data_IF_683068591353
#
_entry.id   IF_683068591353
#
_cell.length_a   1.000
_cell.length_b   1.000
_cell.length_c   1.000
_cell.angle_alpha   90.00
_cell.angle_beta   90.00
_cell.angle_gamma   90.00
#
_symmetry.space_group_name_H-M   'P 1'
#
loop_
_entity.id
_entity.type
_entity.pdbx_description
1 polymer ?
#
# COMPACT_ATOMS: atom_id res chain seq x y z
N UNK A 1 13.62 8.80 0.85
CA UNK A 1 12.17 7.58 1.45
C UNK A 1 11.23 7.91 0.34
N UNK A 2 10.64 9.29 -0.24
CA UNK A 2 9.73 9.14 -0.37
C UNK A 2 9.70 8.66 -1.98
N UNK A 3 10.92 8.80 -2.81
CA UNK A 3 11.86 8.61 -4.13
C UNK A 3 10.99 7.19 -4.35
N UNK A 4 11.12 6.33 -2.81
CA UNK A 4 11.12 4.60 -3.40
C UNK A 4 9.56 4.56 -3.46
N UNK A 5 8.58 5.56 -3.19
CA UNK A 5 7.16 4.73 -3.28
C UNK A 5 6.71 5.24 -4.97
N UNK A 6 7.77 6.12 -5.89
CA UNK A 6 7.27 5.99 -7.04
C UNK A 6 8.11 5.32 -8.09
N UNK A 7 9.29 4.84 -7.66
CA UNK A 7 9.94 3.75 -8.11
C UNK A 7 9.35 2.16 -7.92
N UNK A 8 9.05 1.91 -6.51
CA UNK A 8 8.44 0.48 -6.46
C UNK A 8 6.68 0.40 -6.87
N UNK A 9 6.17 1.31 -7.21
CA UNK A 9 4.68 1.37 -7.60
C UNK A 9 4.42 1.85 -9.18
N UNK A 10 5.76 2.18 -10.23
CA UNK A 10 5.61 2.84 -10.90
C UNK A 10 4.73 3.68 -11.27
N UNK A 11 4.39 4.61 -10.30
CA UNK A 11 3.68 5.74 -10.02
C UNK A 11 4.47 7.21 -9.78
N UNK A 12 4.41 7.44 -11.61
CA UNK A 12 5.80 8.60 -11.75
C UNK A 12 5.04 10.40 -10.66
N UNK A 13 6.13 11.02 -10.14
CA UNK A 13 5.05 12.47 -9.67
C UNK A 13 4.35 13.22 -10.99
N UNK A 14 4.62 12.46 -12.03
CA UNK A 14 3.73 13.25 -13.34
C UNK A 14 2.02 12.93 -13.13
N UNK A 15 1.74 11.78 -12.93
CA UNK A 15 0.55 10.79 -12.61
C UNK A 15 0.34 11.69 -11.22
N UNK A 16 0.79 11.74 -10.08
CA UNK A 16 -0.14 12.57 -9.30
C UNK A 16 -0.22 14.35 -9.66
N UNK A 17 0.44 14.87 -10.28
CA UNK A 17 -0.14 16.07 -10.38
C UNK A 17 -0.98 16.18 -11.83
N UNK A 18 -1.38 14.83 -12.23
CA UNK A 18 -2.12 14.80 -13.31
C UNK A 18 -3.75 14.76 -12.44
N UNK A 19 -4.56 15.80 -12.56
CA UNK A 19 -5.65 16.18 -11.77
C UNK A 19 -7.03 15.34 -12.55
N UNK A 20 -7.53 15.01 -11.75
CA UNK A 20 -8.98 13.89 -12.65
C UNK A 20 -10.20 14.48 -11.66
N UNK A 21 -11.06 14.74 -12.03
CA UNK A 21 -12.41 15.13 -11.31
C UNK A 21 -13.10 13.75 -10.30
N UNK A 22 -12.78 12.27 -11.04
CA UNK A 22 -13.19 11.19 -10.72
C UNK A 22 -14.50 11.10 -11.38
N UNK A 23 -15.20 9.37 -10.72
CA UNK A 23 -16.42 9.13 -11.40
C UNK A 23 -17.22 9.69 -10.99
N UNK A 24 -18.58 10.18 -11.61
CA UNK A 24 -19.39 10.81 -10.72
C UNK A 24 -19.69 12.30 -11.14
N UNK A 25 -18.84 13.03 -11.45
CA UNK A 25 -18.55 14.30 -11.71
C UNK A 25 -18.18 14.81 -13.15
N UNK A 26 -19.44 16.09 -13.40
CA UNK A 26 -19.53 16.15 -14.55
C UNK A 26 -18.43 17.96 -14.54
N UNK A 27 -17.63 18.04 -15.97
CA UNK A 27 -17.13 19.52 -15.85
C UNK A 27 -17.42 20.11 -16.81
N UNK A 28 -18.32 21.43 -16.43
CA UNK A 28 -18.14 22.59 -17.85
C UNK A 28 -16.70 23.14 -17.81
N UNK A 29 -16.53 23.73 -19.32
CA UNK A 29 -15.60 24.39 -19.76
C UNK A 29 -14.21 23.33 -19.72
N UNK A 30 -14.40 21.94 -19.65
CA UNK A 30 -13.37 21.58 -19.53
C UNK A 30 -12.62 20.90 -20.98
N UNK A 31 -12.65 21.61 -22.38
CA UNK A 31 -12.02 21.14 -23.46
C UNK A 31 -10.81 21.02 -23.43
N UNK A 32 -9.57 21.27 -22.23
CA UNK A 32 -8.46 20.59 -22.14
C UNK A 32 -8.43 19.20 -21.89
N UNK A 33 -9.56 18.39 -21.51
CA UNK A 33 -9.54 17.15 -21.06
C UNK A 33 -10.24 16.51 -22.01
N UNK A 34 -10.55 17.00 -23.06
CA UNK A 34 -11.52 16.40 -24.34
C UNK A 34 -10.89 15.89 -25.28
N UNK A 35 -10.64 14.76 -25.41
CA UNK A 35 -10.05 13.65 -26.22
C UNK A 35 -8.76 12.80 -25.84
N UNK A 36 -9.07 12.95 -24.24
CA UNK A 36 -8.06 12.27 -23.59
C UNK A 36 -9.16 10.89 -23.38
N UNK A 37 -7.97 10.04 -22.85
CA UNK A 37 -9.04 8.82 -23.04
C UNK A 37 -9.92 8.12 -21.92
N UNK A 38 -10.54 7.53 -21.51
CA UNK A 38 -11.64 7.91 -20.70
C UNK A 38 -12.31 8.57 -20.17
N UNK A 39 -12.29 9.98 -20.76
CA UNK A 39 -13.27 10.71 -20.85
C UNK A 39 -14.08 11.51 -22.25
N UNK A 40 -15.66 11.36 -21.40
CA UNK A 40 -16.72 11.16 -22.46
C UNK A 40 -17.38 12.59 -23.14
N UNK A 41 -17.96 13.35 -23.75
CA UNK A 41 -19.12 14.57 -23.56
C UNK A 41 -20.09 14.15 -23.20
N UNK A 42 -20.65 14.56 -22.58
CA UNK A 42 -22.62 14.57 -22.27
C UNK A 42 -22.87 15.47 -22.71
N UNK A 43 -24.42 14.89 -23.10
CA UNK A 43 -25.58 15.89 -24.32
C UNK A 43 -25.62 17.38 -23.46
N UNK A 44 -25.54 17.42 -22.21
CA UNK A 44 -25.77 18.66 -21.57
C UNK A 44 -24.46 19.37 -22.24
N UNK A 45 -23.64 19.36 -22.74
CA UNK A 45 -22.54 19.64 -23.22
C UNK A 45 -21.35 19.65 -22.04
N UNK A 46 -21.40 18.97 -20.88
CA UNK A 46 -20.26 18.48 -20.03
C UNK A 46 -19.45 18.11 -20.23
N UNK A 47 -18.67 17.59 -20.02
CA UNK A 47 -17.15 16.35 -19.61
C UNK A 47 -17.33 15.55 -18.29
N UNK A 48 -17.19 14.28 -18.67
CA UNK A 48 -17.10 13.36 -17.24
C UNK A 48 -16.32 12.20 -17.95
N UNK A 49 -15.93 11.30 -17.09
CA UNK A 49 -14.63 10.34 -16.89
C UNK A 49 -16.09 9.62 -17.38
N UNK A 50 -15.83 8.79 -18.38
CA UNK A 50 -16.43 7.05 -19.32
C UNK A 50 -15.59 6.10 -18.33
N UNK A 51 -16.27 5.80 -17.59
CA UNK A 51 -15.80 4.27 -16.51
C UNK A 51 -16.64 3.35 -17.02
N UNK A 52 -17.45 3.53 -18.34
CA UNK A 52 -18.05 2.48 -19.36
C UNK A 52 -16.74 1.92 -19.90
N UNK A 53 -16.39 2.58 -21.09
CA UNK A 53 -14.83 2.59 -21.44
C UNK A 53 -13.87 2.26 -20.66
N UNK A 54 -13.54 1.86 -19.72
CA UNK A 54 -12.68 2.39 -18.53
C UNK A 54 -12.75 0.95 -18.07
N UNK A 55 -13.76 0.32 -17.67
CA UNK A 55 -14.36 -0.57 -17.22
C UNK A 55 -14.32 -1.52 -18.50
N UNK A 56 -14.69 -1.66 -19.28
CA UNK A 56 -14.53 -2.34 -20.80
C UNK A 56 -12.53 -2.62 -20.82
N UNK A 57 -12.46 -1.54 -20.67
CA UNK A 57 -10.51 -1.95 -20.99
C UNK A 57 -9.81 -2.39 -19.69
N UNK A 58 -10.52 -2.19 -18.85
CA UNK A 58 -9.53 -2.76 -17.46
C UNK A 58 -10.34 -2.85 -16.19
N UNK A 59 -11.77 -3.87 -16.75
CA UNK A 59 -12.35 -4.39 -15.34
C UNK A 59 -11.85 -5.67 -14.87
N UNK A 60 -11.27 -6.06 -15.52
CA UNK A 60 -10.69 -7.56 -14.64
C UNK A 60 -9.92 -6.82 -13.48
N UNK A 61 -8.76 -6.15 -13.80
CA UNK A 61 -7.62 -5.22 -12.85
C UNK A 61 -9.13 -5.00 -11.84
N UNK A 62 -9.82 -3.96 -11.95
CA UNK A 62 -10.77 -3.39 -11.41
C UNK A 62 -11.26 -4.34 -10.04
N UNK A 63 -11.62 -5.16 -10.83
CA UNK A 63 -12.83 -6.20 -10.30
C UNK A 63 -11.59 -6.89 -8.49
N UNK A 64 -10.32 -7.35 -9.53
CA UNK A 64 -9.12 -7.98 -8.69
C UNK A 64 -9.10 -7.02 -7.52
N UNK A 65 -8.77 -5.79 -7.82
CA UNK A 65 -8.33 -4.50 -6.69
C UNK A 65 -10.24 -4.67 -5.67
N UNK A 66 -10.99 -4.39 -6.45
CA UNK A 66 -12.17 -4.62 -5.98
C UNK A 66 -12.49 -5.69 -4.75
N UNK A 67 -12.33 -6.80 -5.10
CA UNK A 67 -12.32 -8.20 -4.36
C UNK A 67 -10.88 -8.16 -3.28
N UNK A 68 -10.22 -7.65 -3.24
CA UNK A 68 -8.79 -7.54 -2.58
C UNK A 68 -9.28 -6.17 -1.61
N UNK A 69 -9.40 -5.53 -1.61
CA UNK A 69 -10.00 -4.25 -0.91
C UNK A 69 -11.01 -4.70 0.05
N UNK A 70 -12.36 -5.24 -0.34
CA UNK A 70 -13.15 -6.09 0.13
C UNK A 70 -13.09 -7.00 1.07
N UNK A 71 -12.20 -7.68 0.73
CA UNK A 71 -11.59 -9.28 1.82
C UNK A 71 -10.40 -8.48 2.76
N UNK A 72 -9.69 -7.48 2.43
CA UNK A 72 -8.89 -6.73 3.26
C UNK A 72 -9.49 -6.02 4.57
N UNK A 73 -10.73 -5.56 4.12
CA UNK A 73 -11.57 -4.41 5.07
C UNK A 73 -12.40 -5.50 5.97
N UNK A 74 -13.08 -6.90 5.42
CA UNK A 74 -13.80 -7.79 5.99
C UNK A 74 -12.90 -8.62 6.89
N UNK A 75 -11.54 -8.42 6.76
CA UNK A 75 -10.59 -9.76 7.83
C UNK A 75 -10.54 -8.67 9.13
N UNK A 76 -10.32 -9.29 10.16
CA UNK A 76 -9.87 -8.44 11.51
C UNK A 76 -8.85 -8.09 11.70
N UNK A 77 -8.54 -6.96 12.13
CA UNK A 77 -7.27 -6.22 12.12
C UNK A 77 -6.16 -7.05 13.41
N UNK A 78 -5.28 -7.66 12.62
CA UNK A 78 -3.73 -8.09 13.54
C UNK A 78 -2.64 -6.74 13.67
N UNK A 79 -2.07 -6.82 14.89
CA UNK A 79 -1.00 -5.94 14.89
C UNK A 79 0.27 -6.53 15.60
N UNK A 80 0.51 -7.81 15.06
CA UNK A 80 1.39 -8.34 16.18
C UNK A 80 2.43 -8.95 14.99
N UNK A 81 3.05 -8.34 13.96
CA UNK A 81 3.74 -8.23 12.63
C UNK A 81 4.57 -7.70 13.20
N UNK A 82 4.49 -6.65 13.62
CA UNK A 82 5.58 -5.58 14.30
C UNK A 82 6.90 -5.14 13.23
N UNK A 83 6.28 -5.25 11.88
CA UNK A 83 7.48 -4.62 11.05
C UNK A 83 8.20 -5.69 10.65
N UNK A 84 8.52 -6.94 11.09
CA UNK A 84 10.00 -7.75 10.86
C UNK A 84 9.72 -8.37 9.48
N UNK A 85 9.03 -8.00 8.70
CA UNK A 85 9.16 -8.24 7.40
C UNK A 85 10.40 -7.77 6.96
N UNK A 86 10.84 -6.51 7.37
CA UNK A 86 12.36 -6.02 6.62
C UNK A 86 13.31 -6.96 7.32
N UNK A 87 13.18 -7.37 8.39
CA UNK A 87 14.18 -8.28 9.35
C UNK A 87 14.00 -9.78 8.49
N UNK A 88 12.92 -10.19 8.07
CA UNK A 88 13.32 -10.89 7.54
C UNK A 88 13.86 -11.00 5.97
N UNK A 89 13.79 -10.33 5.24
CA UNK A 89 14.73 -9.79 4.19
C UNK A 89 16.18 -10.03 3.63
N UNK A 90 16.51 -9.25 5.55
CA UNK A 90 18.18 -9.68 5.42
C UNK A 90 18.49 -10.63 6.35
N UNK A 91 17.38 -11.64 7.14
CA UNK A 91 17.82 -12.90 7.59
C UNK A 91 18.85 -13.77 7.07
N UNK A 92 20.37 -13.86 7.70
CA UNK A 92 20.97 -14.75 7.49
C UNK A 92 21.48 -14.35 5.90
N UNK A 93 21.41 -12.84 5.35
CA UNK A 93 21.75 -12.83 3.67
C UNK A 93 23.17 -12.10 3.82
N UNK A 94 24.03 -12.73 3.07
CA UNK A 94 25.31 -11.86 2.72
C UNK A 94 25.27 -10.36 2.40
N UNK A 95 24.36 -10.20 1.73
CA UNK A 95 23.94 -8.86 1.20
C UNK A 95 22.14 -8.39 1.36
N UNK A 96 22.08 -6.77 1.44
CA UNK A 96 21.05 -6.52 2.04
C UNK A 96 20.60 -5.43 0.38
N UNK A 97 18.97 -5.82 0.54
CA UNK A 97 18.88 -4.72 -0.42
C UNK A 97 18.60 -3.33 -0.21
N UNK A 98 19.22 -2.47 0.60
CA UNK A 98 19.16 -1.36 0.94
C UNK A 98 20.67 -0.80 1.32
N UNK A 99 21.14 0.11 0.00
CA UNK A 99 22.41 0.77 0.91
C UNK A 99 22.71 1.27 2.18
N UNK A 100 22.42 1.18 3.22
CA UNK A 100 21.96 1.21 4.54
C UNK A 100 22.80 0.81 5.55
N UNK A 101 23.28 0.91 6.80
CA UNK A 101 23.83 0.32 7.88
C UNK A 101 22.77 -0.35 8.18
N UNK A 102 23.04 -1.59 9.05
CA UNK A 102 22.48 -2.40 9.92
C UNK A 102 22.19 -1.99 11.19
N UNK A 103 21.31 -1.46 12.10
CA UNK A 103 21.54 -0.84 13.43
C UNK A 103 22.41 -1.71 14.79
N UNK A 104 21.87 -2.79 14.22
CA UNK A 104 22.31 -4.22 15.48
C UNK A 104 23.39 -5.24 14.82
N UNK A 105 24.11 -4.93 13.58
CA UNK A 105 25.00 -5.70 12.56
C UNK A 105 23.77 -6.83 12.12
N UNK A 106 24.20 -7.71 11.47
CA UNK A 106 24.17 -8.95 10.96
C UNK A 106 23.43 -10.11 12.33
N UNK A 107 24.40 -9.95 12.84
CA UNK A 107 24.39 -10.79 14.09
C UNK A 107 23.18 -10.27 15.20
N UNK A 108 22.63 -8.93 15.28
CA UNK A 108 21.74 -8.44 16.40
C UNK A 108 20.52 -8.81 15.08
N UNK A 109 20.59 -8.65 14.04
CA UNK A 109 19.44 -8.36 12.91
C UNK A 109 18.72 -10.13 13.22
N UNK A 110 19.94 -11.11 12.82
CA UNK A 110 19.41 -12.38 12.60
C UNK A 110 18.55 -13.02 14.16
N UNK A 111 19.63 -12.43 15.30
CA UNK A 111 18.66 -12.49 17.02
C UNK A 111 17.22 -12.26 16.97
N UNK A 112 16.81 -10.72 16.43
CA UNK A 112 15.31 -10.35 15.88
C UNK A 112 14.78 -11.39 15.99
N UNK A 113 15.36 -11.99 14.33
CA UNK A 113 14.30 -12.69 14.06
C UNK A 113 14.12 -14.34 14.56
N UNK A 114 15.02 -14.79 15.24
CA UNK A 114 15.17 -15.89 15.81
C UNK A 114 14.48 -15.92 17.00
N UNK A 115 14.32 -14.87 17.95
CA UNK A 115 13.26 -14.41 19.01
C UNK A 115 12.16 -13.87 18.68
N UNK A 116 11.68 -13.81 17.39
CA UNK A 116 10.36 -13.56 17.39
C UNK A 116 9.54 -14.23 16.19
N UNK A 117 8.01 -14.45 16.49
CA UNK A 117 7.45 -15.57 15.43
C UNK A 117 7.07 -14.54 14.13
N UNK A 118 7.03 -14.56 13.15
CA UNK A 118 7.01 -13.94 11.68
C UNK A 118 5.43 -14.27 11.33
N UNK A 119 4.85 -13.26 11.17
CA UNK A 119 3.66 -13.40 11.21
C UNK A 119 2.72 -12.44 9.94
N UNK A 120 3.65 -12.34 9.31
CA UNK A 120 3.90 -11.17 7.75
C UNK A 120 2.57 -12.11 7.11
N UNK A 121 1.21 -11.28 6.82
CA UNK A 121 0.25 -11.63 6.09
C UNK A 121 0.44 -11.07 4.27
N UNK A 122 1.07 -10.01 3.95
CA UNK A 122 1.39 -9.45 2.79
C UNK A 122 2.07 -10.12 1.54
N UNK A 123 1.79 -10.94 0.81
CA UNK A 123 2.17 -11.45 -0.33
C UNK A 123 3.90 -10.42 -0.92
N UNK A 124 3.42 -9.35 -0.78
CA UNK A 124 4.22 -8.46 -1.39
C UNK A 124 5.70 -7.97 -1.37
N UNK A 125 5.38 -7.80 0.43
CA UNK A 125 6.43 -8.02 1.16
C UNK A 125 7.23 -9.47 1.37
N UNK A 126 6.41 -10.53 1.43
CA UNK A 126 6.96 -11.87 2.36
C UNK A 126 7.96 -12.33 0.61
N UNK A 127 7.67 -12.26 -0.35
CA UNK A 127 8.30 -12.49 -1.07
C UNK A 127 9.97 -12.29 -1.49
N UNK A 128 10.18 -11.14 -0.90
CA UNK A 128 11.36 -10.99 -0.45
C UNK A 128 12.34 -11.24 0.31
N UNK A 129 11.51 -12.09 1.37
CA UNK A 129 11.96 -12.63 2.53
C UNK A 129 13.19 -13.76 2.22
N UNK A 130 14.26 -13.90 3.01
CA UNK A 130 15.47 -14.63 2.64
C UNK A 130 14.89 -16.27 2.58
N UNK A 131 15.42 -16.88 1.51
CA UNK A 131 14.99 -18.67 1.81
C UNK A 131 15.18 -19.00 3.21
N UNK A 132 15.73 -18.52 4.03
CA UNK A 132 15.95 -18.67 5.32
C UNK A 132 14.76 -18.44 6.44
N UNK A 133 14.61 -17.50 5.99
CA UNK A 133 13.23 -16.91 6.79
C UNK A 133 11.80 -16.86 6.34
N UNK A 134 11.62 -17.63 5.07
CA UNK A 134 10.47 -18.40 4.62
C UNK A 134 10.07 -19.04 5.65
N UNK A 135 10.62 -20.41 5.23
CA UNK A 135 9.78 -21.13 6.32
C UNK A 135 9.50 -20.85 8.01
N UNK A 136 9.69 -20.05 8.41
CA UNK A 136 9.47 -19.32 9.71
C UNK A 136 8.19 -18.70 9.88
N UNK A 137 8.04 -17.90 8.77
CA UNK A 137 6.17 -17.28 8.55
C UNK A 137 5.51 -17.99 9.00
N UNK A 138 4.13 -18.09 9.93
CA UNK A 138 3.23 -19.12 10.32
C UNK A 138 2.60 -19.30 9.06
N UNK A 139 2.55 -18.71 7.90
CA UNK A 139 1.64 -18.87 7.20
C UNK A 139 2.62 -18.94 5.51
N UNK A 140 3.12 -19.65 4.88
CA UNK A 140 3.40 -19.37 3.73
C UNK A 140 2.23 -18.55 2.29
N UNK A 141 3.04 -17.88 1.95
CA UNK A 141 2.11 -16.65 1.23
C UNK A 141 2.42 -17.21 -0.01
N UNK A 142 1.52 -17.12 -0.95
CA UNK A 142 1.79 -17.11 -2.56
C UNK A 142 0.90 -15.61 -3.16
N UNK A 143 0.99 -15.52 -4.64
CA UNK A 143 0.16 -14.04 -4.85
C UNK A 143 -1.19 -14.68 -5.06
N UNK A 144 -1.90 -16.29 -5.52
CA UNK A 144 -3.07 -16.48 -5.29
C UNK A 144 -3.62 -16.87 -4.00
N UNK A 145 -3.18 -16.40 -2.54
CA UNK A 145 -3.41 -16.67 -1.54
C UNK A 145 -3.74 -15.32 -1.07
N UNK A 146 -3.39 -14.00 -1.80
CA UNK A 146 -2.86 -12.85 -1.17
C UNK A 146 -4.83 -12.43 -0.56
N UNK A 147 -5.31 -12.16 -1.92
CA UNK A 147 -7.16 -11.90 -1.11
C UNK A 147 -7.48 -13.03 -0.13
N UNK A 148 -6.51 -13.56 0.36
CA UNK A 148 -7.34 -14.42 1.35
C UNK A 148 -6.61 -14.68 2.83
N UNK A 149 -5.49 -14.12 2.86
CA UNK A 149 -4.10 -13.58 3.87
C UNK A 149 -4.29 -11.92 4.10
N UNK A 150 -4.62 -11.01 3.63
CA UNK A 150 -4.09 -9.43 3.57
C UNK A 150 -5.31 -8.79 4.42
N UNK A 151 -4.91 -8.38 5.71
CA UNK A 151 -5.69 -7.65 6.72
C UNK A 151 -5.72 -6.68 6.90
N UNK A 152 -6.56 -5.40 7.47
CA UNK A 152 -6.52 -4.08 7.24
C UNK A 152 -5.58 -3.57 8.69
N UNK A 153 -5.23 -4.21 9.64
CA UNK A 153 -3.90 -3.95 10.54
C UNK A 153 -2.72 -4.26 9.75
N UNK A 154 -2.16 -4.44 8.49
CA UNK A 154 -0.88 -4.57 8.14
C UNK A 154 -0.82 -3.36 7.35
N UNK A 155 0.58 -2.99 7.63
CA UNK A 155 1.23 -1.75 7.17
C UNK A 155 1.57 -1.41 5.84
N UNK A 156 1.77 -2.77 5.38
CA UNK A 156 1.61 -2.72 3.87
C UNK A 156 0.62 -2.99 2.67
N UNK A 157 -0.53 -3.21 2.89
CA UNK A 157 -2.14 -3.40 3.05
C UNK A 157 -2.49 -2.04 2.91
N UNK A 158 -1.94 -0.83 3.71
CA UNK A 158 -2.19 0.32 3.78
C UNK A 158 -1.63 1.61 2.95
N UNK A 159 -0.02 0.93 2.74
CA UNK A 159 0.66 1.85 2.01
C UNK A 159 0.06 1.55 0.40
N UNK A 160 -0.50 0.17 0.18
CA UNK A 160 -0.76 -0.33 -1.38
C UNK A 160 -2.06 0.36 -1.70
N UNK A 161 -2.86 1.14 -0.38
CA UNK A 161 -3.91 2.14 -1.10
C UNK A 161 -3.44 2.69 -2.00
N UNK A 162 -2.59 3.48 -1.83
CA UNK A 162 -1.58 4.36 -3.66
C UNK A 162 -1.59 3.66 -4.66
N UNK A 163 -0.67 2.36 -4.79
CA UNK A 163 -0.82 1.50 -5.81
C UNK A 163 -2.32 1.47 -6.79
N UNK A 164 -3.04 1.28 -5.92
CA UNK A 164 -4.50 0.98 -6.35
C UNK A 164 -5.14 1.73 -6.54
N UNK A 165 -5.26 3.16 -6.24
CA UNK A 165 -5.38 4.57 -6.56
C UNK A 165 -5.08 5.08 -7.67
N UNK A 166 -3.63 4.64 -7.84
CA UNK A 166 -3.12 4.87 -9.05
C UNK A 166 -3.57 3.97 -10.12
N UNK A 167 -3.90 2.80 -9.85
CA UNK A 167 -3.99 1.92 -11.05
C UNK A 167 -5.62 2.29 -11.50
N UNK A 168 -6.71 2.53 -10.35
CA UNK A 168 -8.03 3.02 -10.93
C UNK A 168 -7.82 4.22 -12.03
N UNK A 169 -6.75 4.87 -12.14
CA UNK A 169 -6.49 6.00 -12.84
C UNK A 169 -7.72 7.24 -13.06
N UNK A 170 -8.45 7.35 -13.83
CA UNK A 170 -9.46 8.96 -13.93
C UNK A 170 -10.53 8.41 -13.11
N UNK A 171 -10.98 7.54 -12.79
CA UNK A 171 -11.98 6.87 -12.15
C UNK A 171 -11.90 7.50 -10.66
N UNK A 172 -10.65 7.90 -9.95
CA UNK A 172 -10.23 7.80 -8.58
C UNK A 172 -10.24 9.97 -8.84
N UNK A 173 -11.13 10.43 -8.06
CA UNK A 173 -10.44 11.83 -7.74
C UNK A 173 -9.16 12.16 -7.19
N UNK A 174 -8.66 13.30 -7.66
CA UNK A 174 -6.82 13.64 -7.54
C UNK A 174 -6.99 14.00 -6.23
N UNK A 175 -7.64 14.34 -5.26
CA UNK A 175 -7.24 14.83 -3.78
C UNK A 175 -7.36 13.12 -3.06
N UNK A 176 -8.48 12.11 -3.84
CA UNK A 176 -8.24 10.87 -2.91
C UNK A 176 -6.58 10.38 -3.23
N UNK A 177 -6.53 10.16 -4.62
CA UNK A 177 -5.52 9.91 -5.10
C UNK A 177 -4.34 10.80 -3.87
N UNK A 178 -4.10 11.86 -3.77
CA UNK A 178 -3.32 12.33 -2.94
C UNK A 178 -3.68 12.46 -1.34
N UNK A 179 -4.35 11.95 -0.93
CA UNK A 179 -4.62 11.40 0.10
C UNK A 179 -3.79 9.98 0.43
N UNK A 180 -4.00 8.96 -0.44
CA UNK A 180 -3.40 7.95 -0.51
C UNK A 180 -1.64 7.83 -0.46
N UNK A 181 -1.16 9.02 -1.44
CA UNK A 181 -0.09 8.91 -0.97
C UNK A 181 0.58 9.29 0.03
N UNK A 182 -0.06 10.44 0.69
CA UNK A 182 0.60 10.94 1.56
C UNK A 182 0.11 9.49 2.94
N UNK A 183 -0.78 8.81 3.04
CA UNK A 183 -0.96 7.53 4.02
C UNK A 183 0.37 6.93 3.65
N UNK A 184 1.18 6.83 2.59
CA UNK A 184 1.67 5.87 1.83
C UNK A 184 2.52 6.24 2.46
N UNK A 185 3.37 7.40 2.25
CA UNK A 185 4.35 8.34 2.93
C UNK A 185 4.76 8.09 4.50
N UNK A 186 3.47 8.48 4.86
CA UNK A 186 3.66 8.02 6.38
C UNK A 186 3.77 6.86 7.25
N UNK A 187 3.25 6.15 6.58
CA UNK A 187 3.26 4.57 6.20
C UNK A 187 4.83 3.84 6.35
N UNK A 188 5.65 4.40 4.79
CA UNK A 188 6.60 4.15 4.80
C UNK A 188 7.67 4.21 5.64
N UNK A 189 7.54 5.98 6.22
CA UNK A 189 8.11 6.23 7.28
C UNK A 189 7.98 5.19 8.69
N UNK A 190 7.18 4.62 9.13
CA UNK A 190 6.92 3.95 10.01
C UNK A 190 7.61 2.81 10.01
N UNK A 191 7.41 2.05 8.56
CA UNK A 191 8.16 1.33 8.17
C UNK A 191 9.57 0.98 7.96
N UNK A 192 10.40 1.90 7.84
CA UNK A 192 11.66 1.97 7.53
C UNK A 192 12.06 2.54 9.48
N UNK A 193 11.73 3.47 9.88
CA UNK A 193 11.94 3.67 11.60
C UNK A 193 11.76 2.19 12.25
N UNK A 194 11.14 1.29 12.01
CA UNK A 194 11.32 0.13 12.54
C UNK A 194 12.04 -1.00 12.24
N UNK A 195 12.73 -0.71 10.97
CA UNK A 195 13.08 -1.72 10.01
C UNK A 195 14.64 -2.12 10.62
N UNK A 196 15.37 -3.07 10.57
CA UNK A 196 17.20 -3.05 10.77
C UNK A 196 17.80 -2.17 10.30
N UNK A 197 17.64 -1.14 9.18
CA UNK A 197 18.13 -0.43 8.33
C UNK A 197 18.40 1.02 9.37
N UNK A 198 19.70 1.66 9.44
CA UNK A 198 20.04 2.90 10.60
C UNK A 198 19.52 4.00 8.91
N UNK A 199 18.34 4.52 9.74
CA UNK A 199 17.64 5.76 9.07
C UNK A 199 18.05 7.18 9.94
N UNK A 200 18.48 7.22 10.49
CA UNK A 200 19.15 8.11 10.98
C UNK A 200 19.90 9.49 9.91
N UNK A 201 20.90 8.84 9.05
CA UNK A 201 21.61 9.31 7.90
C UNK A 201 20.58 10.05 7.64
N UNK A 202 19.12 9.84 7.37
CA UNK A 202 18.58 10.07 6.17
C UNK A 202 17.33 11.27 7.35
N UNK A 203 17.46 11.17 7.91
CA UNK A 203 16.67 11.98 8.82
C UNK A 203 15.62 11.72 9.68
N UNK A 204 15.32 10.58 9.73
CA UNK A 204 14.27 9.44 10.23
C UNK A 204 14.52 9.09 11.66
N UNK A 205 13.82 8.53 12.59
CA UNK A 205 14.04 7.50 13.90
C UNK A 205 14.40 6.78 13.66
N UNK A 206 14.07 6.05 14.99
CA UNK A 206 13.93 4.47 15.32
C UNK A 206 13.26 3.86 16.07
N UNK A 207 11.81 3.40 15.46
CA UNK A 207 11.17 2.46 16.58
C UNK A 207 11.74 0.69 16.51
N UNK A 208 12.41 0.58 17.81
CA UNK A 208 13.45 -0.28 18.14
C UNK A 208 12.14 -1.78 18.89
N UNK A 209 11.96 -2.41 17.64
CA UNK A 209 11.04 -3.54 18.01
C UNK A 209 11.21 -4.50 18.55
N UNK A 210 12.74 -4.68 18.96
CA UNK A 210 13.50 -5.63 19.36
C UNK A 210 13.38 -5.08 21.07
N UNK A 211 12.52 -4.05 21.52
CA UNK A 211 12.15 -4.27 22.69
C UNK A 211 10.30 -4.11 22.80
N UNK A 212 10.02 -4.25 24.13
CA UNK A 212 8.86 -4.16 23.98
C UNK A 212 8.51 -2.57 24.07
N UNK A 213 9.06 -1.31 24.68
CA UNK A 213 8.74 -0.30 24.65
C UNK A 213 8.72 -0.01 23.07
N UNK A 214 9.28 -0.20 21.79
CA UNK A 214 9.07 -0.13 20.56
C UNK A 214 7.95 -0.48 19.73
N UNK A 215 7.93 -1.71 20.58
CA UNK A 215 6.37 -2.89 20.12
C UNK A 215 5.30 -1.44 20.19
N UNK A 216 5.37 -1.38 22.02
CA UNK A 216 4.09 -0.54 22.06
C UNK A 216 4.24 0.54 21.28
N UNK A 217 4.94 1.65 20.91
CA UNK A 217 5.29 2.49 20.05
C UNK A 217 4.73 2.41 18.59
N UNK A 218 5.02 0.90 17.85
CA UNK A 218 5.26 0.74 16.56
C UNK A 218 3.50 0.18 16.56
N UNK A 219 3.02 -0.50 17.56
CA UNK A 219 1.80 -0.56 17.10
C UNK A 219 0.54 0.41 17.39
N UNK A 220 0.89 1.79 18.51
CA UNK A 220 0.24 2.50 18.41
C UNK A 220 0.25 3.40 17.20
N UNK A 221 1.16 3.31 16.46
CA UNK A 221 1.91 4.08 15.30
C UNK A 221 0.88 3.38 14.28
N UNK A 222 1.13 2.33 14.22
CA UNK A 222 0.09 1.28 12.99
C UNK A 222 -0.96 1.08 12.99
N UNK A 223 -1.74 1.28 14.39
CA UNK A 223 -3.54 1.35 14.45
C UNK A 223 -3.96 2.96 13.63
N UNK A 224 -2.98 3.93 14.32
CA UNK A 224 -3.14 5.23 13.68
C UNK A 224 -3.35 5.04 12.07
N UNK A 225 -2.35 4.60 11.35
CA UNK A 225 -1.99 4.27 9.92
C UNK A 225 -3.55 3.37 9.63
N UNK A 226 -3.74 2.10 10.05
CA UNK A 226 -4.80 1.60 9.80
C UNK A 226 -6.11 1.93 10.13
N UNK A 227 -6.27 2.99 11.16
CA UNK A 227 -7.48 3.71 11.12
C UNK A 227 -8.04 4.83 9.65
N UNK A 228 -6.56 5.28 9.22
CA UNK A 228 -6.79 6.20 8.16
C UNK A 228 -6.89 5.43 6.76
N UNK A 229 -6.37 4.16 6.62
CA UNK A 229 -6.25 3.30 5.62
C UNK A 229 -7.68 2.60 5.33
N UNK A 230 -8.41 2.11 6.72
CA UNK A 230 -9.85 2.19 6.43
C UNK A 230 -10.85 2.98 5.72
N UNK A 231 -10.37 4.12 6.42
CA UNK A 231 -11.79 5.78 5.52
C UNK A 231 -11.21 5.28 4.06
N UNK A 232 -9.60 5.44 3.88
CA UNK A 232 -9.30 5.60 1.99
C UNK A 232 -9.88 4.16 1.25
N UNK A 233 -9.53 2.95 1.71
CA UNK A 233 -9.95 1.90 1.39
C UNK A 233 -11.82 1.77 0.99
N UNK A 234 -12.40 2.18 2.12
CA UNK A 234 -13.76 2.64 1.69
C UNK A 234 -14.42 3.56 1.05
N UNK A 235 -13.36 4.57 0.53
CA UNK A 235 -13.86 5.91 -0.50
C UNK A 235 -13.14 4.87 -2.16
N UNK A 236 -12.32 4.19 -1.82
CA UNK A 236 -11.90 3.59 -3.10
C UNK A 236 -12.89 2.38 -3.87
N UNK A 237 -13.60 1.65 -2.48
CA UNK A 237 -14.20 0.79 -2.89
C UNK A 237 -15.60 1.70 -3.34
N UNK A 238 -16.38 2.87 -2.61
CA UNK A 238 -17.53 3.94 -3.09
C UNK A 238 -16.98 4.07 -4.35
N UNK A 239 -15.50 4.69 -4.90
CA UNK A 239 -15.34 5.10 -6.53
C UNK A 239 -15.61 3.56 -7.32
N UNK A 240 -15.30 2.66 -7.05
CA UNK A 240 -15.28 1.51 -7.72
C UNK A 240 -17.22 0.85 -8.06
N UNK A 241 -17.66 1.20 -6.70
CA UNK A 241 -19.15 1.26 -7.17
C UNK A 241 -20.00 2.18 -7.49
N UNK A 242 -19.61 3.80 -7.97
CA UNK A 242 -19.63 4.35 -8.94
C UNK A 242 -19.61 4.27 -10.34
N UNK A 243 -18.31 3.82 -10.39
CA UNK A 243 -17.88 2.96 -11.39
C UNK A 243 -18.99 1.85 -11.80
N UNK A 244 -19.95 1.24 -11.75
CA UNK A 244 -20.84 0.12 -11.70
C UNK A 244 -20.16 -1.75 -11.41
N UNK A 245 -18.71 -1.23 -10.63
CA UNK A 245 -18.42 -2.32 -10.23
C UNK A 245 -19.19 -2.72 -9.04
N UNK A 246 -19.64 -4.18 -8.98
CA UNK A 246 -19.90 -4.20 -8.18
C UNK A 246 -18.74 -4.93 -6.76
N UNK A 247 -19.66 -4.45 -5.52
CA UNK A 247 -18.69 -4.58 -4.29
C UNK A 247 -19.30 -5.31 -2.92
N UNK A 248 -20.45 -5.80 -3.08
CA UNK A 248 -20.81 -6.90 -2.27
C UNK A 248 -20.13 -8.04 -1.85
#
# INVERSE_FOLDING_TARGET
>A
MQDFLFDYYWLSPGKLKTWHPGVGVALEDAGELAGRAFYSPRPDGTLAVDADEFLQRHGAKAREIAELLRRTAQRPAHFDCFGLHEWAMVYRAENTRHDLPLRLGSAGSDEVVESHELRCTHFDAYRFFTPEARPRNATRLSRDTQPACEQEGCLHATMDLYKWAGKLGPLVPGELLLDCFELARDTRVLDMEASPYDVRGLGYGVVPIETPEGKRTYVARQKRLAARGRRLRARLLGVLARAGMPID
#
